data_IF_448892996850
#
_entry.id   IF_448892996850
#
_cell.length_a   1.000
_cell.length_b   1.000
_cell.length_c   1.000
_cell.angle_alpha   90.00
_cell.angle_beta   90.00
_cell.angle_gamma   90.00
#
_symmetry.space_group_name_H-M   'P 1'
#
loop_
_entity.id
_entity.type
_entity.pdbx_description
1 polymer ?
#
# COMPACT_ATOMS: atom_id res chain seq x y z
N UNK A 1 -23.59 -8.81 3.02
CA UNK A 1 -22.30 -8.52 3.44
C UNK A 1 -21.61 -9.85 2.25
N UNK A 2 -21.96 -10.96 2.92
CA UNK A 2 -21.02 -12.24 1.49
C UNK A 2 -21.59 -12.29 0.15
N UNK A 3 -22.60 -11.75 -0.54
CA UNK A 3 -23.02 -11.52 -1.67
C UNK A 3 -22.21 -10.31 -1.95
N UNK A 4 -21.92 -9.11 -1.43
CA UNK A 4 -21.29 -7.50 -1.85
C UNK A 4 -19.65 -8.34 -1.70
N UNK A 5 -19.22 -8.55 -1.14
CA UNK A 5 -17.90 -8.89 -1.20
C UNK A 5 -17.41 -9.60 -2.34
N UNK A 6 -17.96 -10.98 -2.21
CA UNK A 6 -17.91 -12.08 -3.36
C UNK A 6 -18.24 -11.14 -5.19
N UNK A 7 -19.16 -10.39 -4.85
CA UNK A 7 -19.27 -9.32 -6.38
C UNK A 7 -18.16 -8.29 -6.35
N UNK A 8 -17.42 -8.21 -5.30
CA UNK A 8 -16.66 -6.71 -5.61
C UNK A 8 -15.30 -7.71 -6.44
N UNK A 9 -15.27 -9.03 -5.78
CA UNK A 9 -13.89 -9.87 -6.69
C UNK A 9 -14.29 -10.16 -7.88
N UNK A 10 -15.77 -10.86 -8.28
CA UNK A 10 -16.01 -10.84 -9.74
C UNK A 10 -15.81 -9.46 -10.73
N UNK A 11 -15.85 -8.37 -9.80
CA UNK A 11 -15.67 -7.33 -10.80
C UNK A 11 -14.35 -6.35 -10.79
N UNK A 12 -13.53 -7.30 -10.54
CA UNK A 12 -12.23 -6.69 -10.39
C UNK A 12 -11.85 -6.06 -11.88
N UNK A 13 -12.08 -6.40 -12.76
CA UNK A 13 -12.04 -5.77 -14.44
C UNK A 13 -13.08 -5.18 -14.68
N UNK A 14 -13.73 -4.94 -14.02
CA UNK A 14 -15.32 -4.10 -14.51
C UNK A 14 -14.61 -2.80 -13.90
N UNK A 15 -14.74 -1.75 -14.77
CA UNK A 15 -14.41 -0.38 -14.23
C UNK A 15 -15.05 0.59 -14.96
N UNK A 16 -16.14 -0.07 -15.37
CA UNK A 16 -17.40 0.33 -15.72
C UNK A 16 -18.48 0.21 -14.47
N UNK A 17 -20.21 1.10 -14.49
CA UNK A 17 -20.96 1.38 -13.76
C UNK A 17 -20.34 1.98 -12.31
N UNK A 18 -21.38 1.66 -11.24
CA UNK A 18 -21.16 2.61 -10.24
C UNK A 18 -21.71 1.61 -8.81
N UNK A 19 -20.02 2.02 -7.77
CA UNK A 19 -20.72 0.97 -6.54
C UNK A 19 -21.10 2.12 -5.79
N UNK A 20 -22.24 1.31 -4.74
CA UNK A 20 -23.03 2.44 -3.65
C UNK A 20 -21.64 2.63 -2.36
N UNK A 21 -22.24 3.24 -1.19
CA UNK A 21 -20.97 3.62 -0.39
C UNK A 21 -20.83 2.52 0.22
N UNK A 22 -21.84 1.71 0.90
CA UNK A 22 -21.54 0.23 1.46
C UNK A 22 -20.92 -0.86 0.83
N UNK A 23 -21.46 -0.97 -0.45
CA UNK A 23 -20.54 -2.12 -1.54
C UNK A 23 -18.94 -1.62 -1.79
N UNK A 24 -18.95 -0.70 -1.85
CA UNK A 24 -17.29 -0.25 -1.49
C UNK A 24 -16.86 -0.49 -0.06
N UNK A 25 -17.13 0.32 0.73
CA UNK A 25 -16.10 0.10 2.29
C UNK A 25 -16.55 -0.82 2.34
N UNK A 26 -17.53 -2.25 1.98
CA UNK A 26 -17.13 -3.30 2.75
C UNK A 26 -16.44 -4.10 1.82
N UNK A 27 -16.12 -4.23 0.63
CA UNK A 27 -14.92 -4.95 -0.15
C UNK A 27 -13.84 -4.05 0.40
N UNK A 28 -13.54 -2.20 0.59
CA UNK A 28 -12.25 -1.72 0.69
C UNK A 28 -11.57 -2.35 2.23
N UNK A 29 -12.16 -2.33 3.45
CA UNK A 29 -12.12 -2.87 4.32
C UNK A 29 -11.94 -4.77 4.44
N UNK A 30 -12.42 -5.34 3.61
CA UNK A 30 -12.37 -6.29 3.44
C UNK A 30 -10.62 -6.74 2.88
N UNK A 31 -10.50 -6.01 1.51
CA UNK A 31 -9.21 -5.88 1.18
C UNK A 31 -7.85 -5.03 1.73
N UNK A 32 -8.26 -3.78 2.08
CA UNK A 32 -7.19 -3.96 3.31
C UNK A 32 -6.87 -4.26 4.66
N UNK A 33 -7.41 -5.10 5.31
CA UNK A 33 -7.73 -5.81 6.15
C UNK A 33 -6.52 -7.50 5.82
N UNK A 34 -7.04 -7.79 4.75
CA UNK A 34 -6.05 -8.65 3.71
C UNK A 34 -4.39 -8.29 3.29
N UNK A 35 -4.51 -7.13 3.25
CA UNK A 35 -3.41 -6.57 2.93
C UNK A 35 -2.33 -6.08 4.16
N UNK A 36 -2.82 -5.81 5.12
CA UNK A 36 -2.45 -5.56 6.53
C UNK A 36 -1.93 -7.00 6.75
N UNK A 37 -2.48 -8.15 6.97
CA UNK A 37 -2.27 -9.07 7.31
C UNK A 37 -1.51 -10.08 6.40
N UNK A 38 -1.29 -9.68 5.49
CA UNK A 38 -0.39 -10.86 4.83
C UNK A 38 0.71 -9.36 4.85
N UNK A 39 1.07 -8.53 4.76
CA UNK A 39 1.95 -7.48 5.25
C UNK A 39 2.66 -7.76 6.35
N UNK A 40 1.92 -7.73 7.81
CA UNK A 40 1.94 -8.33 9.17
C UNK A 40 2.88 -9.72 9.20
N UNK A 41 2.42 -10.54 8.56
CA UNK A 41 2.99 -11.64 8.65
C UNK A 41 4.27 -12.04 7.83
N UNK A 42 4.10 -11.44 6.61
CA UNK A 42 5.47 -11.35 5.72
C UNK A 42 6.59 -10.43 6.15
N UNK A 43 6.37 -9.65 6.69
CA UNK A 43 7.24 -8.77 7.28
C UNK A 43 7.90 -9.44 8.88
N UNK A 44 6.99 -10.11 9.23
CA UNK A 44 7.70 -10.80 10.41
C UNK A 44 8.56 -11.96 10.32
N UNK A 45 7.82 -13.22 8.89
CA UNK A 45 8.92 -13.99 8.57
C UNK A 45 9.83 -13.44 7.94
N UNK A 46 10.40 -12.63 7.05
CA UNK A 46 11.14 -11.89 6.60
C UNK A 46 12.40 -11.48 7.30
N UNK A 47 11.88 -10.74 8.57
CA UNK A 47 12.76 -9.93 9.56
C UNK A 47 13.15 -10.89 10.35
N UNK A 48 12.17 -12.11 11.06
CA UNK A 48 12.68 -13.28 11.81
C UNK A 48 14.21 -13.54 12.09
N UNK A 49 14.84 -14.11 10.90
CA UNK A 49 16.38 -14.15 11.29
C UNK A 49 17.39 -13.14 11.96
N UNK A 50 16.51 -11.86 11.57
CA UNK A 50 17.66 -10.89 12.12
C UNK A 50 17.16 -10.28 13.22
N UNK A 51 15.67 -10.76 13.90
CA UNK A 51 15.32 -10.32 14.76
C UNK A 51 15.85 -11.63 16.04
N UNK A 52 15.77 -12.92 15.74
CA UNK A 52 16.52 -13.92 16.29
C UNK A 52 18.24 -14.02 17.03
N UNK A 53 19.08 -13.34 16.02
CA UNK A 53 20.36 -12.94 16.02
C UNK A 53 20.34 -11.47 16.87
N UNK A 54 19.39 -10.56 16.58
CA UNK A 54 19.38 -9.29 18.12
C UNK A 54 18.67 -9.85 19.23
N UNK A 55 18.45 -10.43 19.66
CA UNK A 55 17.70 -10.83 20.58
C UNK A 55 19.21 -12.02 21.29
N UNK A 56 19.95 -12.96 20.52
CA UNK A 56 21.36 -13.41 20.87
C UNK A 56 21.81 -12.65 21.84
N UNK A 57 22.47 -11.42 20.81
CA UNK A 57 23.50 -10.50 21.29
C UNK A 57 22.65 -9.97 22.78
N UNK A 58 21.11 -9.50 22.78
CA UNK A 58 20.69 -8.90 24.00
C UNK A 58 20.78 -9.91 25.33
N UNK A 59 20.70 -11.35 25.22
CA UNK A 59 20.82 -12.09 25.79
C UNK A 59 22.34 -12.18 26.83
N UNK A 60 23.43 -11.43 26.29
CA UNK A 60 24.57 -11.80 26.72
C UNK A 60 25.32 -12.33 25.42
N UNK A 61 24.82 -13.03 24.61
CA UNK A 61 25.89 -12.98 23.36
C UNK A 61 27.02 -12.55 23.22
N UNK A 62 28.31 -12.83 23.23
CA UNK A 62 29.18 -11.90 23.29
C UNK A 62 29.47 -11.65 21.67
N UNK A 63 30.02 -10.44 21.21
CA UNK A 63 29.62 -10.19 20.05
C UNK A 63 31.19 -10.49 18.66
N UNK A 64 30.89 -11.99 18.38
CA UNK A 64 31.92 -12.17 17.74
C UNK A 64 32.26 -11.77 16.14
N UNK A 65 33.39 -11.70 15.49
CA UNK A 65 33.07 -11.26 14.67
C UNK A 65 32.33 -11.72 13.51
N UNK A 66 32.29 -13.17 13.48
CA UNK A 66 31.34 -13.85 12.92
C UNK A 66 29.62 -14.02 12.84
N UNK A 67 29.44 -13.60 14.35
CA UNK A 67 28.02 -13.11 14.92
C UNK A 67 27.71 -11.73 13.94
N UNK A 68 28.63 -10.91 13.69
CA UNK A 68 28.25 -9.52 13.40
C UNK A 68 28.35 -9.48 11.71
N UNK A 69 29.46 -10.50 11.01
CA UNK A 69 29.10 -10.63 9.87
C UNK A 69 27.98 -11.35 9.32
N UNK A 70 27.63 -12.23 10.15
CA UNK A 70 25.92 -13.19 10.13
C UNK A 70 24.70 -11.80 10.06
N UNK A 71 24.97 -10.80 10.66
CA UNK A 71 24.11 -10.13 10.86
C UNK A 71 24.06 -9.05 9.79
N UNK A 72 25.20 -8.84 8.93
CA UNK A 72 25.32 -7.59 7.85
C UNK A 72 24.57 -8.63 7.16
N UNK A 73 25.11 -9.84 6.75
CA UNK A 73 24.43 -10.62 5.38
C UNK A 73 22.51 -10.78 6.01
N UNK A 74 22.54 -11.45 7.05
CA UNK A 74 20.93 -11.22 7.77
C UNK A 74 20.47 -10.13 6.89
N UNK A 75 20.83 -8.60 7.09
CA UNK A 75 19.96 -8.08 7.10
C UNK A 75 20.42 -6.95 5.70
N UNK A 76 20.84 -6.95 5.18
CA UNK A 76 20.81 -6.84 3.56
C UNK A 76 19.77 -7.90 2.98
N UNK A 77 19.96 -8.64 3.42
CA UNK A 77 18.75 -9.92 2.52
C UNK A 77 17.72 -9.63 3.21
N UNK A 78 17.24 -9.49 4.53
CA UNK A 78 16.21 -9.15 4.72
C UNK A 78 15.30 -7.81 4.09
N UNK A 79 16.33 -6.86 4.11
CA UNK A 79 15.75 -5.29 3.29
C UNK A 79 15.88 -5.86 2.10
N UNK A 80 16.66 -6.21 1.24
CA UNK A 80 16.18 -6.94 -0.45
C UNK A 80 14.46 -7.57 -0.40
N UNK A 81 14.63 -8.43 0.45
CA UNK A 81 13.22 -9.52 0.83
C UNK A 81 12.19 -8.76 0.82
N UNK A 82 11.99 -7.53 2.04
CA UNK A 82 11.30 -7.09 2.36
C UNK A 82 10.43 -5.56 1.35
N UNK A 83 11.93 -5.34 0.54
CA UNK A 83 11.73 -4.15 -0.01
C UNK A 83 10.59 -4.74 -1.23
N UNK A 84 10.99 -6.39 -2.20
CA UNK A 84 10.39 -7.01 -3.36
C UNK A 84 9.02 -6.87 -2.16
N UNK A 85 9.00 -8.07 -1.68
CA UNK A 85 7.64 -8.20 -0.87
C UNK A 85 6.64 -7.31 -0.65
N UNK A 86 7.03 -6.22 -0.16
CA UNK A 86 6.54 -4.29 0.05
C UNK A 86 5.73 -4.65 -1.22
N UNK A 87 7.05 -3.84 -2.18
CA UNK A 87 6.38 -3.88 -3.86
C UNK A 87 5.22 -4.32 -4.62
N UNK A 88 5.34 -6.05 -4.13
CA UNK A 88 4.10 -7.20 -4.93
C UNK A 88 3.10 -6.84 -3.92
N UNK A 89 3.17 -6.54 -2.69
CA UNK A 89 1.98 -6.54 -1.78
C UNK A 89 1.00 -5.04 -2.11
N UNK A 90 1.89 -4.10 -2.32
CA UNK A 90 1.85 -2.67 -2.38
C UNK A 90 0.51 -2.91 -4.06
N UNK A 91 1.78 -3.01 -5.22
CA UNK A 91 1.04 -3.58 -6.61
C UNK A 91 0.28 -4.29 -6.45
N UNK A 92 -0.34 -5.67 -5.48
CA UNK A 92 -1.46 -6.17 -5.38
C UNK A 92 -2.75 -5.32 -4.88
N UNK A 93 -2.53 -4.79 -3.99
CA UNK A 93 -3.33 -4.13 -3.40
C UNK A 93 -4.34 -2.95 -4.25
N UNK A 94 -3.37 -2.09 -5.33
CA UNK A 94 -3.62 -1.61 -5.73
C UNK A 94 -4.78 -1.89 -7.24
N UNK A 95 -4.16 -3.19 -7.65
CA UNK A 95 -4.56 -3.55 -8.79
C UNK A 95 -6.03 -4.11 -8.27
N UNK A 96 -6.62 -4.97 -6.89
CA UNK A 96 -7.27 -5.24 -6.53
C UNK A 96 -8.38 -4.15 -6.13
N UNK A 97 -8.08 -3.11 -5.84
CA UNK A 97 -8.71 -1.70 -5.35
C UNK A 97 -9.03 -0.65 -6.32
N UNK A 98 -8.27 -1.09 -7.56
CA UNK A 98 -8.67 -0.14 -8.74
C UNK A 98 -10.01 0.05 -9.27
N UNK A 99 -10.86 -1.21 -9.75
CA UNK A 99 -12.17 -1.23 -10.02
C UNK A 99 -12.99 -0.67 -9.31
N UNK A 100 -12.91 -1.27 -7.94
CA UNK A 100 -13.81 -0.13 -6.98
C UNK A 100 -13.82 0.80 -6.77
N UNK A 101 -12.55 1.21 -6.82
CA UNK A 101 -12.70 3.03 -6.62
C UNK A 101 -12.79 3.78 -7.57
N UNK A 102 -12.48 3.24 -8.98
CA UNK A 102 -13.08 4.14 -10.16
C UNK A 102 -14.71 3.77 -10.30
N UNK A 103 -15.30 2.76 -9.53
CA UNK A 103 -16.95 2.61 -9.62
C UNK A 103 -17.63 3.65 -8.67
N UNK A 104 -16.92 3.34 -7.89
CA UNK A 104 -16.98 4.81 -6.44
C UNK A 104 -16.79 6.19 -6.53
N UNK A 105 -15.80 6.69 -7.50
CA UNK A 105 -16.12 8.02 -7.72
C UNK A 105 -17.00 7.88 -9.09
N UNK A 106 -17.10 7.33 -10.39
CA UNK A 106 -18.50 7.08 -10.77
C UNK A 106 -19.75 7.53 -10.19
N UNK A 107 -19.80 7.11 -9.12
CA UNK A 107 -21.38 6.96 -7.88
C UNK A 107 -21.28 8.81 -7.86
N UNK A 108 -20.04 9.35 -7.34
CA UNK A 108 -20.26 10.60 -7.10
C UNK A 108 -19.76 11.85 -8.29
N UNK A 109 -20.34 11.16 -9.60
CA UNK A 109 -20.01 11.88 -10.58
C UNK A 109 -18.91 12.04 -11.29
N UNK A 110 -17.18 11.64 -10.56
CA UNK A 110 -16.24 12.11 -10.84
C UNK A 110 -15.38 11.21 -11.62
N UNK A 111 -14.42 11.37 -12.52
CA UNK A 111 -13.58 10.54 -13.35
C UNK A 111 -12.57 9.87 -12.16
N UNK A 112 -12.56 8.37 -13.00
CA UNK A 112 -11.61 7.34 -12.09
C UNK A 112 -9.99 7.53 -12.04
N UNK A 113 -10.20 8.74 -13.30
CA UNK A 113 -8.43 9.44 -12.90
C UNK A 113 -8.67 9.91 -11.70
N UNK A 114 -9.29 10.48 -10.78
CA UNK A 114 -8.62 11.07 -9.24
C UNK A 114 -8.16 9.54 -8.36
N UNK A 115 -8.30 8.13 -8.62
CA UNK A 115 -7.86 7.57 -7.98
C UNK A 115 -6.51 7.10 -7.92
N UNK A 116 -5.96 7.97 -9.46
CA UNK A 116 -4.53 7.58 -9.65
C UNK A 116 -3.68 8.74 -9.13
N UNK A 117 -4.20 9.86 -8.35
CA UNK A 117 -3.69 11.47 -7.73
C UNK A 117 -2.70 10.12 -6.95
N UNK A 118 -3.00 9.66 -5.93
CA UNK A 118 -1.54 9.40 -4.84
C UNK A 118 -0.38 8.32 -5.69
N UNK A 119 -0.60 7.62 -6.54
CA UNK A 119 0.71 6.89 -7.13
C UNK A 119 1.61 7.54 -7.23
N UNK A 120 2.05 8.75 -8.17
CA UNK A 120 3.07 9.37 -8.24
C UNK A 120 4.13 9.25 -7.22
N UNK A 121 3.36 10.26 -6.16
CA UNK A 121 3.93 10.65 -5.22
C UNK A 121 4.32 9.19 -4.14
N UNK A 122 3.80 8.09 -4.24
CA UNK A 122 4.04 6.70 -3.29
C UNK A 122 5.27 6.75 -4.04
N UNK A 123 5.19 6.51 -5.45
CA UNK A 123 6.22 5.74 -6.49
C UNK A 123 7.32 6.99 -6.40
N UNK A 124 7.46 7.86 -6.19
CA UNK A 124 8.77 9.00 -6.31
C UNK A 124 9.32 8.73 -5.02
N UNK A 125 8.26 9.06 -3.59
CA UNK A 125 8.71 8.48 -2.50
C UNK A 125 9.28 7.66 -1.94
N UNK A 126 8.58 6.18 -2.63
CA UNK A 126 9.23 4.94 -2.49
C UNK A 126 10.87 5.07 -3.00
N UNK A 127 11.27 5.39 -4.31
CA UNK A 127 12.20 4.85 -5.03
C UNK A 127 13.23 5.85 -4.96
N UNK A 128 12.93 7.71 -4.47
CA UNK A 128 14.00 8.43 -3.78
C UNK A 128 14.16 7.84 -2.25
N UNK A 129 13.95 6.79 -1.73
CA UNK A 129 13.94 6.26 0.03
C UNK A 129 14.76 5.01 -0.40
N UNK A 130 14.44 4.33 -1.54
CA UNK A 130 14.81 3.06 -1.70
C UNK A 130 16.73 3.59 -2.40
N UNK A 131 16.75 5.02 -3.21
CA UNK A 131 17.93 5.51 -3.66
C UNK A 131 18.81 5.65 -2.46
N UNK A 132 18.19 6.54 -1.42
CA UNK A 132 19.21 7.23 -0.76
C UNK A 132 19.67 5.76 1.09
N UNK A 133 18.56 4.68 0.54
CA UNK A 133 19.06 3.74 1.49
C UNK A 133 20.82 2.80 1.14
N UNK A 134 20.76 2.94 -0.50
CA UNK A 134 21.70 2.33 -0.83
C UNK A 134 23.15 3.23 -1.06
N UNK A 135 22.99 3.79 -0.68
CA UNK A 135 24.14 5.28 -0.81
C UNK A 135 24.48 5.66 0.38
N UNK A 136 26.13 5.40 0.05
CA UNK A 136 26.64 5.79 1.55
C UNK A 136 26.36 6.84 2.43
N UNK A 137 26.50 7.83 1.52
CA UNK A 137 25.84 9.25 1.80
C UNK A 137 24.67 10.00 0.91
N UNK A 138 23.80 9.54 1.57
CA UNK A 138 22.24 10.66 1.36
C UNK A 138 22.80 11.71 1.26
N UNK A 139 22.23 12.41 -0.31
CA UNK A 139 22.28 13.46 -0.11
C UNK A 139 20.70 13.61 0.33
N UNK A 140 21.05 15.09 1.22
CA UNK A 140 19.80 15.55 2.01
C UNK A 140 19.18 15.89 1.66
N UNK A 141 19.00 16.63 0.48
CA UNK A 141 17.93 17.06 -0.39
C UNK A 141 17.39 15.69 -1.46
N UNK A 142 17.75 15.07 -1.28
CA UNK A 142 17.66 13.57 -1.83
C UNK A 142 16.36 13.03 -0.59
N UNK A 143 16.92 12.85 0.50
CA UNK A 143 15.82 12.42 1.63
C UNK A 143 14.55 13.32 1.81
N UNK A 144 15.10 15.03 1.68
CA UNK A 144 13.96 15.89 2.23
C UNK A 144 12.98 15.60 1.15
N UNK A 145 13.57 15.20 -0.55
CA UNK A 145 12.22 15.25 -1.25
C UNK A 145 11.56 14.08 -1.26
N UNK A 146 11.96 12.65 -0.49
CA UNK A 146 11.22 11.61 -0.39
C UNK A 146 10.51 12.13 0.59
N UNK A 147 10.84 12.84 1.71
CA UNK A 147 10.13 12.77 2.80
C UNK A 147 8.81 13.67 2.76
N UNK A 148 9.04 14.84 1.89
CA UNK A 148 7.51 15.58 1.02
C UNK A 148 7.02 15.39 0.26
N UNK A 149 7.48 14.01 -0.71
CA UNK A 149 6.93 13.49 -1.72
C UNK A 149 5.72 12.03 -0.52
N UNK A 150 6.38 11.35 0.38
CA UNK A 150 5.77 10.89 1.30
C UNK A 150 4.01 11.69 2.21
N UNK A 151 4.81 12.76 2.56
CA UNK A 151 3.71 14.00 3.06
C UNK A 151 2.36 14.30 1.58
N UNK A 152 2.85 14.35 0.98
CA UNK A 152 2.14 14.83 -0.46
C UNK A 152 1.02 13.56 -0.25
N UNK A 153 1.64 12.22 -0.98
CA UNK A 153 0.83 11.18 -0.60
C UNK A 153 -0.38 10.83 0.11
N UNK A 154 0.27 11.29 1.47
CA UNK A 154 -0.72 11.54 2.85
C UNK A 154 -2.17 12.11 2.36
N UNK A 155 -1.69 13.14 2.16
CA UNK A 155 -2.68 14.34 1.68
C UNK A 155 -3.23 14.16 0.78
N UNK A 156 -2.77 13.31 -0.47
CA UNK A 156 -3.42 12.85 -1.69
C UNK A 156 -4.72 11.50 -1.22
N UNK A 157 -4.30 11.09 -0.61
CA UNK A 157 -4.72 9.59 0.22
C UNK A 157 -6.09 9.80 0.98
N UNK A 158 -6.05 10.85 1.80
CA UNK A 158 -6.88 11.39 3.03
C UNK A 158 -8.15 12.33 1.86
N UNK A 159 -7.58 13.02 1.02
CA UNK A 159 -8.14 14.04 -0.11
C UNK A 159 -9.02 12.96 -1.11
N UNK A 160 -8.59 11.73 -1.48
CA UNK A 160 -8.91 10.49 -2.28
C UNK A 160 -9.95 9.88 -1.06
N UNK A 161 -9.92 9.51 0.05
CA UNK A 161 -10.67 8.99 1.03
C UNK A 161 -11.80 9.76 0.99
N UNK A 162 -11.88 10.90 1.28
CA UNK A 162 -13.09 12.08 1.84
C UNK A 162 -13.98 12.10 0.71
N UNK A 163 -13.50 11.96 -0.54
CA UNK A 163 -13.94 11.90 -2.21
C UNK A 163 -14.70 10.65 -2.15
N UNK A 164 -14.24 9.84 -1.74
CA UNK A 164 -14.62 8.12 -1.58
C UNK A 164 -15.91 7.98 -0.58
N UNK A 165 -15.50 9.08 0.43
CA UNK A 165 -16.99 8.77 1.48
C UNK A 165 -18.18 9.99 1.14
N UNK A 166 -18.21 10.62 0.03
CA UNK A 166 -19.13 11.70 -0.51
C UNK A 166 -20.48 10.93 -0.83
N UNK A 167 -21.98 10.84 -0.39
CA UNK A 167 -22.78 10.27 -0.85
C UNK A 167 -22.65 10.45 -2.35
N UNK A 168 -23.48 9.31 -3.25
CA UNK A 168 -23.14 9.30 -4.44
C UNK A 168 -24.36 9.91 -4.78
N UNK A 169 -24.50 10.50 -6.15
CA UNK A 169 -25.41 10.89 -7.22
C UNK A 169 -26.73 9.99 -6.76
N UNK A 170 -27.72 11.41 -6.24
CA UNK A 170 -29.49 10.69 -6.69
C UNK A 170 -30.18 9.46 -7.37
N UNK A 171 -29.27 10.37 -8.71
CA UNK A 171 -30.36 9.65 -10.03
C UNK A 171 -29.30 9.17 -11.41
N UNK A 172 -29.59 9.03 -12.14
CA UNK A 172 -28.24 8.29 -13.38
C UNK A 172 -27.55 9.30 -13.61
N UNK A 173 -26.21 9.31 -13.97
CA UNK A 173 -25.39 10.19 -14.42
C UNK A 173 -24.78 9.68 -15.51
N UNK A 174 -23.82 10.36 -15.94
CA UNK A 174 -22.92 10.06 -17.00
C UNK A 174 -22.58 8.50 -17.10
N UNK A 175 -22.16 7.83 -15.96
CA UNK A 175 -21.44 6.37 -16.02
C UNK A 175 -22.72 5.74 -15.75
N UNK A 176 -24.01 5.71 -15.86
CA UNK A 176 -25.14 4.78 -15.73
C UNK A 176 -26.15 4.90 -14.46
N UNK A 177 -27.02 4.20 -14.63
CA UNK A 177 -27.84 3.90 -13.39
C UNK A 177 -26.99 3.44 -11.97
N UNK A 178 -27.36 3.67 -10.62
CA UNK A 178 -26.85 2.95 -9.82
C UNK A 178 -27.52 1.38 -9.74
N UNK A 179 -26.79 0.64 -9.63
CA UNK A 179 -27.23 -0.92 -9.77
C UNK A 179 -27.78 -0.90 -7.62
#
# INVERSE_FOLDING_TARGET
MRNEVIGGFRRLRDFGGRDTLGEFWLFAAMVLGLYVSVGFAGGVLITYPLMEAMFAIQAGAEPSSELLDRLDEHFDAATQKFMLFTLLTTVSYYALMAAAVARRLHDIGRSARWGLLPIPFAEYGMGAFWVTWYEDFPTHWLFDSAAAAHALYGLAVLGLIVLLALPGSPGPNRYGERR
#
